data_IF_742460687076
#
_entry.id   IF_742460687076
#
_cell.length_a   1.000
_cell.length_b   1.000
_cell.length_c   1.000
_cell.angle_alpha   90.00
_cell.angle_beta   90.00
_cell.angle_gamma   90.00
#
_symmetry.space_group_name_H-M   'P 1'
#
loop_
_entity.id
_entity.type
_entity.pdbx_description
1 polymer ?
#
# COMPACT_ATOMS: atom_id res chain seq x y z
N UNK A 1 30.70 -63.94 17.81
CA UNK A 1 30.97 -62.82 17.80
C UNK A 1 30.50 -62.23 16.53
N UNK A 2 29.39 -61.52 15.99
CA UNK A 2 29.13 -61.00 14.69
C UNK A 2 29.11 -59.53 14.61
N UNK A 3 29.76 -58.74 13.64
CA UNK A 3 30.20 -57.56 14.41
C UNK A 3 29.40 -56.86 13.25
N UNK A 4 28.85 -55.77 13.84
CA UNK A 4 27.38 -54.92 13.28
C UNK A 4 28.10 -53.92 12.38
N UNK A 5 28.10 -54.26 10.48
CA UNK A 5 29.06 -53.26 10.08
C UNK A 5 27.95 -52.31 9.08
N UNK A 6 26.62 -52.57 9.61
CA UNK A 6 25.31 -51.33 8.83
C UNK A 6 25.45 -49.99 9.46
N UNK A 7 26.24 -49.42 10.41
CA UNK A 7 25.46 -48.40 10.37
C UNK A 7 26.67 -47.36 9.69
N UNK A 8 27.85 -47.77 9.33
CA UNK A 8 28.85 -47.27 8.59
C UNK A 8 28.98 -47.23 7.35
N UNK A 9 28.01 -48.47 6.39
CA UNK A 9 27.31 -48.20 5.42
C UNK A 9 26.47 -47.55 4.70
N UNK A 10 25.75 -47.51 5.72
CA UNK A 10 24.06 -46.30 6.07
C UNK A 10 24.85 -44.86 5.96
N UNK A 11 25.79 -44.93 6.87
CA UNK A 11 25.92 -43.56 7.10
C UNK A 11 27.02 -42.65 5.54
N UNK A 12 27.89 -43.40 5.01
CA UNK A 12 28.34 -43.25 3.90
C UNK A 12 27.56 -43.13 2.36
N UNK A 13 26.28 -44.40 2.60
CA UNK A 13 25.42 -44.13 1.56
C UNK A 13 24.50 -42.77 1.37
N UNK A 14 24.32 -42.07 2.26
CA UNK A 14 23.46 -41.12 2.88
C UNK A 14 24.40 -39.83 2.77
N UNK A 15 25.44 -39.41 2.97
CA UNK A 15 26.88 -38.61 3.03
C UNK A 15 27.29 -38.40 1.41
N UNK A 16 27.22 -39.73 0.90
CA UNK A 16 27.29 -39.60 -1.10
C UNK A 16 25.94 -39.26 -1.42
N UNK A 17 24.54 -39.21 -1.38
CA UNK A 17 23.89 -39.01 -1.84
C UNK A 17 24.00 -37.47 -1.45
N UNK A 18 24.00 -37.15 -0.86
CA UNK A 18 23.76 -35.13 0.10
C UNK A 18 24.79 -34.77 -0.65
N UNK A 19 26.04 -35.33 -1.40
CA UNK A 19 26.94 -34.63 -1.76
C UNK A 19 26.28 -34.87 -3.75
N UNK A 20 25.86 -35.91 -4.15
CA UNK A 20 25.65 -35.90 -5.74
C UNK A 20 24.25 -34.44 -5.64
N UNK A 21 23.50 -34.74 -4.34
CA UNK A 21 22.52 -33.80 -4.87
C UNK A 21 22.09 -32.07 -4.49
N UNK A 22 23.77 -31.95 -3.84
CA UNK A 22 24.22 -30.57 -4.04
C UNK A 22 24.76 -30.80 -5.45
N UNK A 23 25.66 -31.15 -5.66
CA UNK A 23 26.27 -31.10 -7.20
C UNK A 23 25.61 -31.05 -7.71
N UNK A 24 24.36 -31.62 -8.11
CA UNK A 24 23.05 -31.70 -9.29
C UNK A 24 22.39 -30.12 -8.62
N UNK A 25 22.01 -29.62 -7.49
CA UNK A 25 21.52 -28.30 -7.78
C UNK A 25 22.56 -27.62 -8.03
N UNK A 26 23.79 -27.17 -7.70
CA UNK A 26 24.93 -26.14 -8.70
C UNK A 26 24.60 -26.54 -9.62
N UNK A 27 24.84 -27.75 -10.31
CA UNK A 27 24.75 -27.60 -11.67
C UNK A 27 23.71 -26.91 -12.24
N UNK A 28 22.34 -27.33 -11.68
CA UNK A 28 21.50 -26.78 -11.98
C UNK A 28 20.78 -24.87 -12.00
N UNK A 29 21.23 -24.66 -10.80
CA UNK A 29 21.60 -23.27 -10.61
C UNK A 29 22.65 -22.53 -11.80
N UNK A 30 23.58 -23.59 -12.30
CA UNK A 30 24.56 -22.48 -13.00
C UNK A 30 24.04 -22.57 -14.36
N UNK A 31 23.30 -23.72 -15.08
CA UNK A 31 22.73 -24.08 -16.04
C UNK A 31 21.26 -22.88 -16.24
N UNK A 32 20.49 -22.76 -15.22
CA UNK A 32 19.91 -21.47 -14.91
C UNK A 32 20.18 -20.00 -15.74
N UNK A 33 21.21 -19.67 -14.81
CA UNK A 33 22.11 -18.69 -14.72
C UNK A 33 22.47 -18.42 -16.33
N UNK A 34 22.92 -18.99 -16.85
CA UNK A 34 23.45 -19.24 -18.42
C UNK A 34 21.64 -19.05 -19.18
N UNK A 35 21.21 -20.26 -19.57
CA UNK A 35 19.86 -19.30 -20.17
C UNK A 35 19.05 -18.10 -19.67
N UNK A 36 19.04 -17.69 -19.12
CA UNK A 36 18.88 -16.51 -18.56
C UNK A 36 19.69 -15.36 -18.73
N UNK A 37 20.82 -15.36 -18.97
CA UNK A 37 21.97 -14.62 -19.69
C UNK A 37 21.46 -14.94 -21.23
N UNK A 38 21.21 -15.77 -21.70
CA UNK A 38 20.89 -15.87 -23.30
C UNK A 38 19.04 -15.06 -23.52
N UNK A 39 18.41 -15.49 -22.29
CA UNK A 39 16.98 -14.88 -22.57
C UNK A 39 17.01 -13.19 -22.74
N UNK A 40 17.87 -12.81 -21.87
CA UNK A 40 18.33 -11.34 -21.24
C UNK A 40 18.83 -11.03 -22.80
N UNK A 41 19.77 -11.50 -23.45
CA UNK A 41 20.65 -11.15 -24.30
C UNK A 41 19.75 -10.94 -25.70
N UNK A 42 18.57 -12.18 -25.79
CA UNK A 42 17.81 -12.23 -27.26
C UNK A 42 16.71 -11.13 -26.73
N UNK A 43 16.18 -10.86 -25.71
CA UNK A 43 15.23 -9.23 -25.28
C UNK A 43 16.04 -8.46 -25.54
N UNK A 44 17.05 -7.68 -25.21
CA UNK A 44 17.85 -6.77 -25.33
C UNK A 44 18.08 -7.01 -26.91
N UNK A 45 18.62 -8.20 -27.09
CA UNK A 45 18.89 -7.57 -29.11
C UNK A 45 17.23 -7.29 -29.67
N UNK A 46 16.19 -7.72 -29.42
CA UNK A 46 15.24 -7.47 -30.41
C UNK A 46 14.98 -6.07 -29.55
N UNK A 47 15.00 -5.19 -28.91
CA UNK A 47 14.76 -3.88 -28.29
C UNK A 47 15.81 -2.65 -28.72
N UNK A 48 17.07 -3.14 -29.08
CA UNK A 48 17.72 -2.60 -29.48
C UNK A 48 17.24 -1.94 -31.07
N UNK A 49 17.64 -0.70 -31.17
CA UNK A 49 17.09 0.25 -32.22
C UNK A 49 18.37 0.94 -32.85
N UNK A 50 18.52 1.41 -34.05
CA UNK A 50 19.80 1.58 -34.79
C UNK A 50 19.11 2.61 -35.71
N UNK A 51 19.47 3.59 -35.78
CA UNK A 51 18.70 4.97 -36.42
C UNK A 51 18.85 4.59 -38.04
N UNK A 52 17.84 4.41 -38.64
CA UNK A 52 18.05 3.89 -40.31
C UNK A 52 17.47 2.39 -40.60
N UNK A 53 18.00 1.67 -39.09
CA UNK A 53 17.47 0.00 -39.25
C UNK A 53 16.34 -0.20 -38.50
N UNK A 54 15.56 0.59 -38.22
CA UNK A 54 14.30 0.20 -37.70
C UNK A 54 13.39 -0.94 -38.85
N UNK A 55 13.07 -0.48 -39.89
CA UNK A 55 11.93 -1.52 -40.81
C UNK A 55 12.93 -3.17 -40.36
N UNK A 56 14.30 -3.01 -40.56
CA UNK A 56 14.91 -4.13 -40.09
C UNK A 56 14.28 -4.78 -39.14
N UNK A 57 14.66 -4.24 -38.06
CA UNK A 57 14.52 -4.79 -36.84
C UNK A 57 12.98 -5.24 -36.15
N UNK A 58 11.73 -4.08 -36.77
CA UNK A 58 10.44 -4.57 -37.10
C UNK A 58 10.19 -6.03 -37.78
N UNK A 59 11.07 -6.09 -39.31
CA UNK A 59 10.53 -7.20 -39.54
C UNK A 59 11.48 -8.87 -39.02
N UNK A 60 12.53 -8.33 -38.45
CA UNK A 60 13.14 -9.40 -37.34
C UNK A 60 12.00 -10.18 -36.09
N UNK A 61 11.69 -8.60 -35.85
CA UNK A 61 10.92 -8.75 -34.28
C UNK A 61 9.56 -9.52 -34.71
N UNK A 62 8.79 -9.62 -35.75
CA UNK A 62 7.87 -10.41 -36.36
C UNK A 62 7.87 -11.42 -37.05
N UNK A 63 9.26 -11.67 -37.74
CA UNK A 63 9.30 -13.06 -38.06
C UNK A 63 9.48 -13.83 -37.01
N UNK A 64 10.70 -13.32 -35.94
CA UNK A 64 10.73 -14.09 -34.68
C UNK A 64 9.73 -14.39 -33.46
N UNK A 65 8.92 -12.59 -33.25
CA UNK A 65 7.46 -13.25 -32.55
C UNK A 65 6.97 -14.75 -33.44
N UNK A 66 6.41 -14.69 -34.49
CA UNK A 66 5.72 -15.12 -35.20
C UNK A 66 6.52 -17.13 -35.26
N UNK A 67 7.72 -17.11 -34.91
CA UNK A 67 8.47 -18.10 -35.09
C UNK A 67 8.22 -18.75 -33.55
N UNK A 68 8.33 -18.08 -32.43
CA UNK A 68 7.74 -18.64 -31.15
C UNK A 68 6.50 -18.68 -30.60
N UNK A 69 5.66 -17.51 -31.22
CA UNK A 69 4.39 -18.79 -31.30
C UNK A 69 4.15 -19.88 -31.39
N UNK A 70 4.63 -20.69 -32.91
CA UNK A 70 4.58 -21.82 -32.96
C UNK A 70 5.23 -22.74 -31.86
N UNK A 71 5.48 -22.30 -31.04
CA UNK A 71 6.42 -23.22 -30.00
C UNK A 71 5.30 -23.38 -28.81
N UNK A 72 3.91 -22.30 -28.28
CA UNK A 72 3.20 -22.19 -27.85
C UNK A 72 2.52 -23.70 -27.52
N UNK A 73 2.26 -24.58 -28.06
CA UNK A 73 1.24 -25.90 -28.26
C UNK A 73 2.21 -26.80 -28.07
N UNK A 74 3.74 -26.87 -27.62
CA UNK A 74 4.49 -28.09 -27.81
C UNK A 74 4.32 -28.23 -26.28
N UNK A 75 4.99 -30.25 -26.89
CA UNK A 75 4.60 -31.86 -25.84
C UNK A 75 5.29 -31.04 -24.37
N UNK A 76 6.53 -30.36 -24.52
CA UNK A 76 7.39 -29.75 -23.55
C UNK A 76 7.20 -28.82 -22.58
N UNK A 77 6.72 -28.71 -21.54
CA UNK A 77 6.13 -27.41 -20.71
C UNK A 77 7.39 -26.80 -20.70
N UNK A 78 9.06 -26.92 -20.93
CA UNK A 78 9.88 -26.23 -21.23
C UNK A 78 10.06 -25.17 -22.30
N UNK A 79 9.77 -26.05 -23.31
CA UNK A 79 9.46 -25.37 -24.20
C UNK A 79 8.25 -24.32 -24.55
N UNK A 80 7.33 -24.13 -23.69
CA UNK A 80 6.12 -23.15 -23.21
C UNK A 80 6.30 -22.78 -22.78
N UNK A 81 7.25 -22.83 -21.91
CA UNK A 81 7.62 -21.85 -20.95
C UNK A 81 8.55 -20.47 -21.20
N UNK A 82 9.17 -21.26 -22.09
CA UNK A 82 10.92 -20.40 -22.42
C UNK A 82 10.06 -19.74 -23.53
N UNK A 83 9.33 -19.72 -24.73
CA UNK A 83 8.38 -19.43 -25.68
C UNK A 83 7.75 -18.08 -24.96
N UNK A 84 7.13 -18.49 -23.89
CA UNK A 84 6.43 -16.91 -23.42
C UNK A 84 6.97 -16.18 -22.48
N UNK A 85 8.35 -17.05 -22.08
CA UNK A 85 9.12 -15.96 -21.42
C UNK A 85 9.69 -15.22 -22.19
N UNK A 86 10.07 -15.61 -23.27
CA UNK A 86 11.08 -14.47 -24.32
C UNK A 86 9.56 -13.65 -25.44
N UNK A 87 8.66 -13.91 -25.45
CA UNK A 87 7.34 -13.41 -25.81
C UNK A 87 7.43 -12.10 -24.84
N UNK A 88 7.08 -12.60 -23.26
CA UNK A 88 6.72 -11.54 -22.28
C UNK A 88 8.05 -10.53 -22.24
N UNK A 89 9.41 -10.96 -22.29
CA UNK A 89 10.36 -9.77 -22.22
C UNK A 89 10.27 -9.10 -23.66
N UNK A 90 10.09 -10.01 -24.53
CA UNK A 90 10.27 -9.05 -26.47
C UNK A 90 9.10 -7.84 -26.15
N UNK A 91 7.98 -7.99 -25.64
CA UNK A 91 6.63 -6.92 -25.69
C UNK A 91 7.20 -6.16 -24.86
N UNK A 92 7.65 -6.53 -23.25
CA UNK A 92 8.04 -5.84 -22.16
C UNK A 92 9.18 -4.84 -22.62
N UNK A 93 10.20 -4.97 -23.29
CA UNK A 93 11.32 -5.07 -23.52
C UNK A 93 10.89 -3.61 -25.20
N UNK A 94 10.25 -3.47 -26.05
CA UNK A 94 10.00 -2.80 -27.15
C UNK A 94 9.96 -1.73 -26.69
N UNK A 95 10.00 -0.50 -27.35
CA UNK A 95 9.89 1.07 -27.25
C UNK A 95 8.14 0.98 -27.33
N UNK A 96 7.61 2.23 -27.17
CA UNK A 96 6.21 2.70 -27.07
C UNK A 96 6.01 2.71 -28.95
N UNK A 97 6.97 2.94 -29.23
CA UNK A 97 7.08 3.19 -31.20
C UNK A 97 6.88 2.24 -31.52
N UNK A 98 7.29 0.64 -31.35
CA UNK A 98 7.32 -0.22 -31.90
C UNK A 98 5.88 -0.74 -32.62
N UNK A 99 5.91 -1.10 -33.47
CA UNK A 99 4.55 -1.32 -34.51
C UNK A 99 4.79 -3.26 -34.71
N UNK A 100 3.85 -3.68 -34.46
CA UNK A 100 3.77 -4.83 -35.21
C UNK A 100 2.53 -4.95 -36.28
N UNK A 101 2.26 -5.81 -36.68
CA UNK A 101 0.90 -6.01 -37.36
C UNK A 101 -0.25 -6.82 -37.04
N UNK A 102 -1.60 -6.03 -37.61
CA UNK A 102 -2.50 -6.60 -36.98
C UNK A 102 -2.78 -8.33 -36.78
N UNK A 103 -2.65 -8.53 -37.67
CA UNK A 103 -2.63 -10.26 -37.84
C UNK A 103 -1.84 -10.89 -36.08
N UNK A 104 -0.32 -10.46 -36.23
CA UNK A 104 0.95 -10.58 -35.55
C UNK A 104 -0.11 -10.27 -33.83
N UNK A 105 -0.56 -9.02 -33.78
CA UNK A 105 -1.08 -8.53 -32.27
C UNK A 105 -2.50 -9.75 -32.13
N UNK A 106 -3.79 -9.82 -33.40
CA UNK A 106 -4.96 -11.02 -32.70
C UNK A 106 -3.84 -12.20 -32.27
N UNK A 107 -3.14 -12.99 -32.94
CA UNK A 107 -2.17 -14.46 -32.80
C UNK A 107 -1.68 -14.24 -31.58
N UNK A 108 -1.40 -12.99 -31.06
CA UNK A 108 -0.35 -13.19 -29.97
C UNK A 108 -1.22 -13.35 -28.49
N UNK A 109 -2.56 -12.24 -29.11
CA UNK A 109 -3.69 -12.27 -27.89
C UNK A 109 -4.03 -13.96 -27.96
N UNK A 110 -4.39 -14.18 -29.09
CA UNK A 110 -5.31 -15.84 -28.21
C UNK A 110 -4.52 -16.38 -28.05
N UNK A 111 -3.01 -16.51 -28.42
CA UNK A 111 -2.29 -17.60 -28.00
C UNK A 111 -2.01 -17.82 -26.58
N UNK A 112 -1.81 -16.27 -25.88
CA UNK A 112 -1.37 -15.93 -24.89
C UNK A 112 -2.57 -15.96 -24.09
N UNK A 113 -4.07 -16.04 -24.50
CA UNK A 113 -5.05 -16.71 -24.03
C UNK A 113 -5.21 -17.49 -23.66
N UNK A 114 -4.42 -18.41 -24.44
CA UNK A 114 -4.91 -20.22 -24.45
C UNK A 114 -3.90 -20.12 -23.22
N UNK A 115 -2.64 -19.82 -23.46
CA UNK A 115 -1.20 -19.88 -22.44
C UNK A 115 -1.35 -19.59 -20.68
N UNK A 116 -2.25 -18.31 -20.87
CA UNK A 116 -3.35 -17.97 -19.19
C UNK A 116 -4.00 -19.01 -18.36
N UNK A 117 -4.17 -20.19 -19.56
CA UNK A 117 -5.31 -21.14 -18.41
C UNK A 117 -4.01 -22.90 -18.55
N UNK A 118 -3.09 -22.73 -18.83
CA UNK A 118 -1.53 -23.62 -19.29
C UNK A 118 -1.60 -24.53 -17.60
N UNK A 119 -1.87 -25.50 -17.41
CA UNK A 119 -1.94 -26.58 -16.58
C UNK A 119 -0.52 -26.13 -15.91
N UNK A 120 0.75 -25.52 -16.22
CA UNK A 120 1.57 -25.19 -15.48
C UNK A 120 1.48 -23.97 -15.13
N UNK A 121 1.85 -23.08 -13.69
CA UNK A 121 1.93 -22.00 -12.84
C UNK A 121 3.08 -21.77 -13.96
N UNK A 122 4.18 -21.82 -13.61
CA UNK A 122 4.98 -20.59 -14.28
C UNK A 122 4.79 -20.57 -16.06
N UNK A 123 4.33 -21.12 -16.79
CA UNK A 123 3.78 -20.47 -17.97
C UNK A 123 2.60 -19.71 -17.79
N UNK A 124 1.36 -20.09 -17.26
CA UNK A 124 0.95 -18.99 -16.68
C UNK A 124 1.03 -17.43 -16.31
N UNK A 125 2.24 -17.71 -15.66
CA UNK A 125 2.39 -16.41 -15.05
C UNK A 125 3.13 -15.43 -16.11
N UNK A 126 4.13 -16.44 -17.14
CA UNK A 126 4.39 -15.54 -18.46
C UNK A 126 3.49 -15.34 -19.24
N UNK A 127 3.05 -15.72 -19.70
CA UNK A 127 1.70 -15.85 -20.62
C UNK A 127 0.73 -14.33 -20.04
N UNK A 128 0.32 -13.89 -18.78
CA UNK A 128 0.14 -12.66 -17.95
C UNK A 128 1.17 -11.67 -17.94
N UNK A 129 2.27 -12.01 -18.27
CA UNK A 129 3.15 -10.90 -18.50
C UNK A 129 3.80 -10.51 -20.01
N UNK A 130 3.67 -11.07 -20.97
CA UNK A 130 3.40 -11.49 -22.51
C UNK A 130 2.07 -10.08 -22.56
N UNK A 131 0.76 -10.58 -21.72
CA UNK A 131 -0.65 -9.88 -22.37
C UNK A 131 -0.62 -8.38 -21.25
N UNK A 132 0.33 -8.31 -20.82
CA UNK A 132 0.36 -6.58 -20.09
C UNK A 132 0.30 -5.90 -21.39
N UNK A 133 0.97 -5.68 -22.11
CA UNK A 133 0.92 -5.22 -23.24
C UNK A 133 0.28 -4.75 -24.30
N UNK A 134 -0.70 -6.17 -24.30
CA UNK A 134 -1.63 -6.14 -25.23
C UNK A 134 -3.40 -5.63 -24.88
N UNK A 135 -3.46 -5.67 -23.53
CA UNK A 135 -4.47 -4.69 -22.98
C UNK A 135 -4.99 -3.55 -23.90
N UNK A 136 -6.11 -3.39 -24.35
CA UNK A 136 -6.54 -2.29 -25.02
C UNK A 136 -7.74 -1.94 -24.25
N UNK A 137 -7.96 -0.59 -23.81
CA UNK A 137 -8.93 0.52 -23.33
C UNK A 137 -9.66 1.55 -24.28
N UNK A 138 -9.10 0.97 -25.67
CA UNK A 138 -9.72 2.17 -26.69
C UNK A 138 -9.48 3.49 -26.20
N UNK A 139 -10.29 4.43 -27.28
CA UNK A 139 -9.67 6.23 -26.31
C UNK A 139 -10.41 5.86 -25.38
N UNK A 140 -11.39 5.61 -24.56
CA UNK A 140 -12.11 6.26 -23.39
C UNK A 140 -11.16 5.36 -22.26
N UNK A 141 -10.06 4.67 -22.22
CA UNK A 141 -9.34 3.84 -21.84
C UNK A 141 -10.41 2.81 -20.67
N UNK A 142 -11.24 2.72 -21.14
CA UNK A 142 -12.50 1.87 -20.65
C UNK A 142 -11.67 0.11 -20.81
N UNK A 143 -11.26 -0.50 -19.92
CA UNK A 143 -10.97 -2.04 -19.87
C UNK A 143 -12.24 -2.85 -19.58
N UNK A 144 -13.16 -2.30 -19.64
CA UNK A 144 -14.71 -3.48 -19.10
C UNK A 144 -14.55 -4.43 -20.32
N UNK A 145 -14.21 -4.12 -21.35
CA UNK A 145 -14.97 -4.81 -22.82
C UNK A 145 -13.71 -5.64 -23.83
N UNK A 146 -12.37 -5.36 -22.70
CA UNK A 146 -11.33 -6.13 -23.41
C UNK A 146 -11.14 -7.28 -22.61
N UNK A 147 -10.63 -7.91 -23.45
CA UNK A 147 -11.06 -9.82 -22.96
C UNK A 147 -9.85 -10.23 -22.13
N UNK A 148 -8.57 -9.42 -22.50
CA UNK A 148 -7.62 -10.00 -21.63
C UNK A 148 -7.50 -9.12 -20.45
N UNK A 149 -8.35 -8.16 -19.99
CA UNK A 149 -8.78 -7.60 -18.48
C UNK A 149 -10.04 -8.46 -18.10
N UNK A 150 -10.54 -8.78 -18.89
CA UNK A 150 -11.83 -9.99 -18.25
C UNK A 150 -11.14 -11.44 -17.76
N UNK A 151 -10.41 -11.80 -18.64
CA UNK A 151 -9.77 -12.84 -18.07
C UNK A 151 -9.12 -12.85 -17.43
N UNK A 152 -8.06 -11.95 -16.72
CA UNK A 152 -7.34 -11.36 -15.48
C UNK A 152 -8.20 -11.12 -14.54
N UNK A 153 -9.45 -10.77 -14.48
CA UNK A 153 -10.63 -10.21 -13.26
C UNK A 153 -10.88 -11.87 -13.05
N UNK A 154 -11.34 -12.58 -14.03
CA UNK A 154 -11.45 -13.74 -13.67
C UNK A 154 -10.49 -14.96 -12.68
N UNK A 155 -9.22 -14.60 -13.43
CA UNK A 155 -8.27 -15.61 -12.89
C UNK A 155 -7.93 -15.36 -11.55
N UNK A 156 -7.83 -13.71 -11.32
CA UNK A 156 -7.67 -12.90 -9.61
C UNK A 156 -8.31 -13.82 -8.97
N UNK A 157 -9.75 -14.20 -9.02
CA UNK A 157 -10.81 -14.65 -7.92
C UNK A 157 -10.85 -16.12 -8.14
N UNK A 158 -10.24 -16.93 -9.40
CA UNK A 158 -9.91 -18.34 -8.75
C UNK A 158 -8.79 -18.86 -9.19
N UNK A 159 -7.42 -18.35 -9.44
CA UNK A 159 -6.09 -18.67 -9.20
C UNK A 159 -5.77 -19.04 -7.84
N UNK A 160 -5.55 -20.36 -8.15
CA UNK A 160 -4.43 -20.92 -6.87
C UNK A 160 -3.16 -20.30 -6.63
N UNK A 161 -2.33 -20.81 -7.49
CA UNK A 161 -0.95 -20.20 -7.60
C UNK A 161 -0.86 -18.70 -7.11
N UNK A 162 -0.15 -18.58 -5.92
CA UNK A 162 0.50 -17.04 -5.47
C UNK A 162 1.27 -16.33 -6.81
N UNK A 163 2.06 -17.19 -7.43
CA UNK A 163 3.15 -16.30 -8.66
C UNK A 163 2.61 -15.91 -9.73
N UNK A 164 1.39 -16.78 -10.04
CA UNK A 164 0.22 -16.22 -11.31
C UNK A 164 -0.78 -15.25 -10.58
N UNK A 165 -0.82 -15.17 -9.40
CA UNK A 165 -1.59 -13.83 -8.82
C UNK A 165 -0.43 -12.69 -9.09
N UNK A 166 0.19 -13.07 -8.42
CA UNK A 166 0.98 -11.68 -8.80
C UNK A 166 1.71 -11.16 -9.90
N UNK A 167 1.80 -12.12 -10.47
CA UNK A 167 1.94 -11.53 -12.43
C UNK A 167 1.07 -11.16 -13.00
N UNK A 168 -0.29 -11.24 -12.67
CA UNK A 168 -1.97 -10.79 -13.00
C UNK A 168 -1.57 -9.05 -12.52
N UNK A 169 -1.46 -9.75 -11.32
CA UNK A 169 -1.73 -8.16 -10.46
C UNK A 169 -0.63 -6.80 -11.18
N UNK A 170 0.71 -7.25 -11.25
CA UNK A 170 1.66 -6.58 -11.97
C UNK A 170 1.22 -6.46 -13.50
N UNK A 171 0.62 -6.92 -14.19
CA UNK A 171 0.53 -6.65 -15.46
C UNK A 171 -1.03 -6.47 -15.57
N UNK A 172 -1.77 -6.08 -14.72
CA UNK A 172 -3.49 -5.50 -15.06
C UNK A 172 -3.35 -4.27 -14.66
N UNK A 173 -3.81 -3.87 -16.47
CA UNK A 173 -4.19 -1.91 -16.50
C UNK A 173 -5.31 -1.65 -15.81
N UNK A 174 -4.85 -0.57 -15.35
CA UNK A 174 -5.92 0.01 -14.38
C UNK A 174 -6.93 0.64 -14.62
N UNK A 175 -8.05 0.72 -14.41
CA UNK A 175 -9.08 1.61 -14.69
C UNK A 175 -10.48 1.37 -13.60
N UNK A 176 -11.20 1.82 -13.71
CA UNK A 176 -12.81 2.02 -12.64
C UNK A 176 -12.91 0.64 -12.07
N UNK A 177 -13.05 -0.09 -13.48
CA UNK A 177 -13.47 -1.94 -13.44
C UNK A 177 -12.79 -2.50 -12.93
N UNK A 178 -11.62 -2.39 -12.99
CA UNK A 178 -9.87 -3.15 -12.15
C UNK A 178 -9.67 -2.86 -10.87
N UNK A 179 -9.98 -1.60 -10.50
CA UNK A 179 -9.38 -1.18 -9.34
C UNK A 179 -9.85 -2.08 -8.12
N UNK A 180 -11.16 -2.24 -7.46
CA UNK A 180 -12.34 -3.31 -6.83
C UNK A 180 -11.83 -4.68 -6.77
N UNK A 181 -10.91 -5.14 -7.96
CA UNK A 181 -9.99 -6.39 -7.51
C UNK A 181 -8.76 -6.26 -7.55
N UNK A 182 -8.20 -5.06 -7.28
CA UNK A 182 -6.90 -4.88 -7.07
C UNK A 182 -7.15 -4.54 -5.27
N UNK A 183 -7.78 -4.18 -4.98
CA UNK A 183 -8.43 -3.96 -3.82
C UNK A 183 -8.50 -5.00 -2.71
N UNK A 184 -9.58 -5.80 -3.64
CA UNK A 184 -10.02 -6.98 -3.15
C UNK A 184 -8.69 -8.10 -2.55
N UNK A 185 -7.20 -8.08 -3.53
CA UNK A 185 -5.77 -8.77 -3.06
C UNK A 185 -5.29 -8.29 -2.08
N UNK A 186 -5.78 -6.79 -1.47
CA UNK A 186 -5.76 -6.60 -0.20
C UNK A 186 -5.35 -7.36 0.74
N UNK A 187 -6.52 -8.79 0.58
CA UNK A 187 -6.53 -9.43 1.63
C UNK A 187 -6.53 -10.96 1.23
N UNK A 188 -5.51 -10.48 0.40
CA UNK A 188 -5.00 -12.35 -0.18
C UNK A 188 -4.24 -13.24 1.11
N UNK A 189 -4.44 -14.23 1.00
CA UNK A 189 -4.00 -15.30 1.58
C UNK A 189 -2.37 -15.20 1.65
N UNK A 190 -1.38 -15.02 0.64
CA UNK A 190 -0.43 -14.87 0.27
C UNK A 190 0.52 -13.46 0.59
N UNK A 191 1.13 -12.87 1.70
CA UNK A 191 1.82 -12.18 2.15
C UNK A 191 2.44 -11.47 0.73
N UNK A 192 2.95 -12.22 -0.18
CA UNK A 192 3.88 -11.37 -1.85
C UNK A 192 2.76 -11.01 -2.46
N UNK A 193 1.11 -11.39 -2.42
CA UNK A 193 0.03 -11.26 -2.99
C UNK A 193 -0.52 -9.75 -2.37
N UNK A 194 -0.71 -10.10 -1.11
CA UNK A 194 -0.86 -8.44 -0.38
C UNK A 194 -0.02 -7.31 -0.27
N UNK A 195 1.22 -7.51 -0.42
CA UNK A 195 2.05 -6.51 -0.77
C UNK A 195 2.55 -5.69 -1.92
N UNK A 196 2.07 -6.84 -3.06
CA UNK A 196 2.05 -6.27 -4.51
C UNK A 196 0.51 -5.92 -4.96
N UNK A 197 -0.48 -6.13 -4.27
CA UNK A 197 -1.84 -5.05 -4.36
C UNK A 197 -1.45 -3.69 -3.65
N UNK A 198 -0.74 -3.74 -2.85
CA UNK A 198 -0.30 -2.25 -2.00
C UNK A 198 0.45 -1.60 -3.21
N UNK A 199 1.05 -1.78 -3.80
CA UNK A 199 2.45 -1.26 -4.66
C UNK A 199 1.67 -0.79 -5.86
N UNK A 200 0.91 -1.70 -6.08
CA UNK A 200 -0.30 -1.41 -7.22
C UNK A 200 -1.14 -0.32 -7.49
N UNK A 201 -1.61 -0.07 -6.27
CA UNK A 201 -2.82 1.08 -5.42
C UNK A 201 -1.36 2.40 -5.47
N UNK A 202 -0.39 1.69 -4.81
CA UNK A 202 0.80 3.47 -4.27
C UNK A 202 1.35 3.34 -6.34
N UNK A 203 1.61 2.95 -7.05
CA UNK A 203 2.12 3.26 -8.28
C UNK A 203 1.13 3.42 -9.61
N UNK A 204 -0.03 3.34 -9.37
CA UNK A 204 -0.57 3.28 -10.62
C UNK A 204 -1.68 3.74 -10.30
N UNK A 205 -2.61 3.76 -9.27
CA UNK A 205 -4.10 4.32 -8.90
C UNK A 205 -3.94 5.30 -8.08
N UNK A 206 -4.02 6.76 -8.78
CA UNK A 206 -4.93 7.71 -8.19
C UNK A 206 -5.52 7.50 -7.04
N UNK A 207 -5.52 8.54 -5.95
CA UNK A 207 -6.31 8.15 -4.81
C UNK A 207 -7.71 8.89 -5.08
N UNK A 208 -7.98 9.70 -5.62
CA UNK A 208 -9.24 9.93 -6.27
C UNK A 208 -10.11 8.76 -6.95
N UNK A 209 -9.34 7.94 -7.70
CA UNK A 209 -10.25 7.03 -8.31
C UNK A 209 -10.62 5.80 -7.90
N UNK A 210 -9.80 6.01 -6.41
CA UNK A 210 -10.15 4.71 -5.01
C UNK A 210 -11.34 5.46 -4.43
N UNK A 211 -12.70 4.57 -4.56
CA UNK A 211 -13.90 5.50 -3.67
C UNK A 211 -13.50 5.26 -2.06
N UNK A 212 -14.51 6.25 -1.17
CA UNK A 212 -14.12 6.27 -0.23
C UNK A 212 -14.16 5.07 1.21
N UNK A 213 -14.96 4.18 0.84
CA UNK A 213 -15.21 3.09 1.18
C UNK A 213 -14.18 1.87 0.86
N UNK A 214 -13.36 2.16 0.14
CA UNK A 214 -11.86 1.42 -0.54
C UNK A 214 -10.83 1.86 0.53
N UNK A 215 -10.79 3.29 0.10
CA UNK A 215 -9.46 3.95 0.84
C UNK A 215 -9.79 3.44 2.17
N UNK A 216 -10.68 3.65 2.95
CA UNK A 216 -10.79 3.07 4.55
C UNK A 216 -10.53 1.85 4.56
N UNK A 217 -10.94 0.88 4.06
CA UNK A 217 -10.61 -0.59 3.83
C UNK A 217 -9.38 -0.60 3.88
N UNK A 218 -8.44 -0.18 2.64
CA UNK A 218 -7.29 -0.91 2.16
C UNK A 218 -6.83 0.28 3.82
N UNK A 219 -6.66 1.15 4.09
CA UNK A 219 -6.07 1.56 5.57
C UNK A 219 -6.00 0.68 6.26
N UNK A 220 -7.16 0.60 6.71
CA UNK A 220 -7.37 -0.62 7.89
C UNK A 220 -6.75 -2.21 7.51
N UNK A 221 -7.11 -2.90 6.65
CA UNK A 221 -6.08 -4.11 5.96
C UNK A 221 -4.71 -3.68 6.15
N UNK A 222 -3.59 -2.36 5.81
CA UNK A 222 -2.56 -2.32 5.46
C UNK A 222 -1.91 -2.06 6.52
N UNK A 223 -2.73 -0.97 7.22
CA UNK A 223 -1.57 -0.56 8.24
C UNK A 223 -1.83 -1.75 9.77
N UNK A 224 -2.49 -2.32 9.29
CA UNK A 224 -2.67 -3.61 10.60
C UNK A 224 -2.53 -4.86 10.56
N UNK A 225 -1.70 -5.15 9.21
CA UNK A 225 -1.07 -6.41 8.52
C UNK A 225 -0.35 -6.99 9.43
N UNK A 226 -0.04 -7.90 9.54
CA UNK A 226 0.39 -9.16 10.28
C UNK A 226 1.92 -9.15 9.81
N UNK A 227 2.29 -9.30 8.24
CA UNK A 227 3.38 -9.01 7.59
C UNK A 227 4.18 -7.23 7.73
N UNK A 228 5.58 -7.60 7.74
CA UNK A 228 6.22 -6.18 7.97
C UNK A 228 6.22 -5.69 6.79
N UNK A 229 6.05 -6.58 5.69
CA UNK A 229 6.61 -6.21 4.44
C UNK A 229 5.63 -5.53 3.70
N UNK A 230 4.24 -5.94 4.04
CA UNK A 230 2.62 -5.39 4.06
C UNK A 230 2.41 -4.13 4.74
N UNK A 231 2.69 -3.83 5.88
CA UNK A 231 2.53 -2.69 6.56
C UNK A 231 3.42 -1.87 6.13
N UNK A 232 4.76 -2.06 5.59
CA UNK A 232 5.91 -1.07 4.72
C UNK A 232 5.20 -0.89 3.92
N UNK A 233 4.29 -1.38 2.42
CA UNK A 233 4.18 -0.72 1.18
C UNK A 233 3.29 -0.33 1.90
N UNK A 234 1.94 -0.27 2.67
CA UNK A 234 0.72 0.33 3.20
C UNK A 234 1.16 1.89 3.83
N UNK A 235 2.49 1.60 4.56
CA UNK A 235 3.01 2.88 4.67
C UNK A 235 3.38 3.99 3.70
N UNK A 236 3.91 3.45 2.65
CA UNK A 236 4.45 4.00 1.49
C UNK A 236 3.02 4.37 0.89
N UNK A 237 1.83 3.52 0.83
CA UNK A 237 0.58 4.20 -0.32
C UNK A 237 0.31 5.32 0.55
N UNK A 238 0.23 5.45 1.51
CA UNK A 238 -0.21 6.35 2.82
C UNK A 238 0.47 7.49 2.34
N UNK A 239 1.65 7.74 2.71
CA UNK A 239 2.77 8.53 2.40
C UNK A 239 2.91 9.46 0.82
N UNK A 240 2.07 8.49 -0.73
CA UNK A 240 1.98 8.42 -1.48
C UNK A 240 0.45 9.32 -1.48
N UNK A 241 -0.14 8.78 -0.69
CA UNK A 241 -1.58 9.63 -0.83
C UNK A 241 -1.65 10.87 -0.13
N UNK A 242 -0.89 11.09 1.12
CA UNK A 242 -0.83 12.25 1.75
C UNK A 242 0.26 13.23 0.37
N UNK A 243 1.15 13.22 -0.27
CA UNK A 243 1.93 14.14 -0.89
C UNK A 243 1.11 14.12 -2.18
N UNK A 244 -0.39 13.56 -2.97
CA UNK A 244 -1.25 13.60 -3.68
C UNK A 244 -2.24 15.19 -3.08
N UNK A 245 -2.39 14.92 -2.34
CA UNK A 245 -3.15 16.29 -1.03
C UNK A 245 -1.53 17.61 -1.55
N UNK A 246 -0.69 17.49 -1.53
CA UNK A 246 0.50 18.52 -1.24
C UNK A 246 0.78 18.50 0.02
N UNK A 247 0.73 17.31 0.78
CA UNK A 247 0.71 17.48 2.18
C UNK A 247 -0.48 18.00 2.92
N UNK A 248 -1.32 18.32 2.56
CA UNK A 248 -2.42 19.19 3.29
C UNK A 248 -3.12 17.77 3.85
N UNK A 249 -3.01 17.51 5.51
CA UNK A 249 -3.12 16.42 5.92
C UNK A 249 -5.39 17.12 6.11
N UNK A 250 -5.77 18.48 6.32
CA UNK A 250 -6.98 18.43 6.25
C UNK A 250 -7.83 17.53 5.28
N UNK A 251 -7.24 18.01 3.87
CA UNK A 251 -7.80 17.87 2.70
C UNK A 251 -7.57 16.01 2.39
N UNK A 252 -6.76 15.51 2.99
CA UNK A 252 -6.54 14.06 2.81
C UNK A 252 -7.56 13.34 4.00
N UNK A 253 -7.68 13.82 5.02
CA UNK A 253 -9.22 13.33 5.50
C UNK A 253 -10.10 13.35 5.32
N UNK A 254 -10.59 15.04 5.06
CA UNK A 254 -11.97 15.19 3.85
C UNK A 254 -12.10 14.40 2.99
N UNK A 255 -11.01 13.35 2.13
CA UNK A 255 -10.97 12.73 1.41
C UNK A 255 -11.15 11.35 1.82
N UNK A 256 -11.07 10.94 3.27
CA UNK A 256 -11.58 9.39 3.58
C UNK A 256 -13.09 9.93 4.14
N UNK A 257 -13.67 11.07 4.16
CA UNK A 257 -14.94 10.96 5.08
C UNK A 257 -14.53 10.45 6.81
N UNK A 258 -13.94 11.10 7.30
CA UNK A 258 -14.10 11.05 8.62
C UNK A 258 -15.16 11.17 9.78
N UNK A 259 -16.59 11.46 9.43
CA UNK A 259 -17.81 10.96 10.22
C UNK A 259 -17.90 9.67 9.93
N UNK A 260 -17.51 9.37 8.27
CA UNK A 260 -18.10 7.70 8.49
C UNK A 260 -16.90 6.84 8.68
N UNK A 261 -15.77 7.33 8.94
CA UNK A 261 -14.79 6.45 8.66
C UNK A 261 -13.61 7.22 9.98
N UNK A 262 -13.97 7.52 10.94
CA UNK A 262 -13.03 7.88 11.91
C UNK A 262 -12.11 6.42 12.87
N UNK A 263 -12.27 5.84 12.45
CA UNK A 263 -11.27 4.80 12.92
C UNK A 263 -9.86 4.61 12.53
N UNK A 264 -10.41 4.46 10.80
CA UNK A 264 -9.30 4.70 9.76
C UNK A 264 -8.39 6.11 9.64
N UNK A 265 -9.21 6.75 9.58
CA UNK A 265 -8.68 8.66 10.11
C UNK A 265 -7.62 8.29 11.00
N UNK A 266 -8.03 8.19 12.07
CA UNK A 266 -7.08 7.97 13.08
C UNK A 266 -6.07 7.42 12.94
N UNK A 267 -5.85 6.27 12.35
CA UNK A 267 -5.18 4.77 12.64
C UNK A 267 -4.07 5.68 11.58
N UNK A 268 -4.36 6.02 10.54
CA UNK A 268 -3.74 6.67 9.59
C UNK A 268 -2.73 8.23 10.09
N UNK A 269 -3.48 8.73 10.44
CA UNK A 269 -2.83 10.31 11.33
C UNK A 269 -1.58 9.73 12.24
N UNK A 270 -2.03 8.73 13.43
CA UNK A 270 -1.49 7.92 14.14
C UNK A 270 -0.09 7.52 13.50
N UNK A 271 0.21 6.71 12.44
CA UNK A 271 0.60 6.36 11.67
C UNK A 271 1.58 7.56 10.53
N UNK A 272 0.93 8.54 10.19
CA UNK A 272 1.80 9.78 9.81
C UNK A 272 2.55 10.71 10.98
N UNK A 273 2.16 10.79 12.21
CA UNK A 273 3.05 11.17 13.41
C UNK A 273 4.11 10.22 13.05
N UNK A 274 4.12 8.86 13.95
CA UNK A 274 5.11 8.22 14.01
C UNK A 274 6.42 7.87 12.54
N UNK A 275 5.73 8.35 11.56
CA UNK A 275 6.52 8.26 10.41
C UNK A 275 7.16 10.08 10.05
N UNK A 276 7.10 10.60 11.19
CA UNK A 276 7.90 11.94 11.18
C UNK A 276 6.63 13.19 9.96
N UNK A 277 5.89 12.47 9.30
CA UNK A 277 4.99 13.23 8.29
C UNK A 277 4.12 14.11 8.85
N UNK A 278 3.52 14.55 9.90
CA UNK A 278 3.54 14.92 10.75
C UNK A 278 4.08 15.16 11.79
N UNK A 279 4.25 16.23 12.16
CA UNK A 279 4.76 17.18 13.62
C UNK A 279 4.26 17.49 14.54
N UNK A 280 4.03 17.11 15.17
CA UNK A 280 3.37 17.68 16.45
C UNK A 280 2.68 19.28 17.14
N UNK A 281 4.10 19.22 17.10
CA UNK A 281 4.56 20.49 17.50
C UNK A 281 4.41 21.52 16.70
N UNK A 282 4.64 21.40 15.47
CA UNK A 282 4.19 22.36 14.46
C UNK A 282 3.09 23.01 14.85
N UNK A 283 2.02 21.69 14.62
CA UNK A 283 0.58 21.77 14.65
C UNK A 283 0.16 22.54 15.46
N UNK A 284 0.59 22.48 16.79
CA UNK A 284 0.28 23.45 18.33
C UNK A 284 0.61 24.67 17.87
N UNK A 285 1.90 25.09 17.13
CA UNK A 285 2.13 26.54 16.54
C UNK A 285 1.12 26.88 15.53
N UNK A 286 0.42 26.12 15.19
CA UNK A 286 -0.62 26.96 13.66
C UNK A 286 -1.59 27.55 14.46
N UNK A 287 -1.41 28.91 13.96
CA UNK A 287 -2.72 30.12 15.12
C UNK A 287 -4.17 29.97 14.28
N UNK A 288 -4.06 29.49 12.73
CA UNK A 288 -5.69 29.16 12.38
C UNK A 288 -6.10 28.31 13.12
N UNK A 289 -5.55 26.70 13.06
CA UNK A 289 -6.03 25.69 13.76
C UNK A 289 -6.16 25.82 15.53
N UNK A 290 -5.69 26.52 15.88
CA UNK A 290 -5.59 27.09 17.41
C UNK A 290 -6.34 27.93 17.99
N UNK A 291 -6.60 28.90 16.58
CA UNK A 291 -7.71 30.19 16.97
C UNK A 291 -9.35 29.43 16.94
N UNK A 292 -9.63 28.63 15.90
CA UNK A 292 -10.81 27.93 15.84
C UNK A 292 -11.33 26.88 17.17
N UNK A 293 -10.63 26.47 17.25
CA UNK A 293 -10.18 25.96 18.76
C UNK A 293 -10.78 26.35 20.19
N UNK A 294 -10.02 27.78 20.39
CA UNK A 294 -9.68 28.35 21.83
C UNK A 294 -10.67 29.68 22.01
N UNK A 295 -11.63 29.83 20.73
CA UNK A 295 -12.60 30.93 20.84
C UNK A 295 -13.99 30.58 22.19
N UNK A 296 -14.07 31.69 22.91
CA UNK A 296 -15.22 31.36 23.14
C UNK A 296 -16.33 31.75 22.93
N UNK A 297 -16.69 33.10 22.14
CA UNK A 297 -17.42 33.32 21.21
C UNK A 297 -17.16 32.77 19.65
N UNK A 298 -17.75 31.87 19.28
CA UNK A 298 -17.80 31.18 18.13
C UNK A 298 -19.21 31.24 17.07
N UNK A 299 -18.91 32.34 16.13
CA UNK A 299 -19.77 32.32 15.01
C UNK A 299 -19.99 31.25 14.70
N UNK A 300 -20.71 30.81 13.43
CA UNK A 300 -20.37 29.14 12.56
C UNK A 300 -19.06 29.53 11.88
N UNK A 301 -18.90 30.00 11.29
CA UNK A 301 -17.71 30.11 10.47
C UNK A 301 -16.19 30.08 11.16
N UNK A 302 -16.43 29.69 12.71
CA UNK A 302 -15.07 29.64 13.39
C UNK A 302 -15.45 28.18 14.21
N UNK A 303 -16.00 27.19 13.78
CA UNK A 303 -16.22 26.13 14.31
C UNK A 303 -15.13 25.46 13.87
N UNK A 304 -14.53 24.28 13.97
CA UNK A 304 -13.90 23.70 13.61
C UNK A 304 -14.78 22.60 12.60
N UNK A 305 -14.28 21.89 11.57
CA UNK A 305 -14.51 21.06 10.47
C UNK A 305 -14.70 19.61 11.36
N UNK A 306 -15.36 18.69 11.40
CA UNK A 306 -14.60 17.49 11.35
C UNK A 306 -13.43 16.56 11.11
N UNK A 307 -13.10 17.36 10.23
CA UNK A 307 -11.17 17.22 10.14
C UNK A 307 -10.22 17.37 10.81
N UNK A 308 -10.54 19.20 11.03
CA UNK A 308 -9.96 19.51 12.17
C UNK A 308 -9.80 18.79 13.30
N UNK A 309 -11.30 19.08 13.90
CA UNK A 309 -11.49 18.42 15.30
C UNK A 309 -10.50 17.01 15.44
N UNK A 310 -11.07 15.69 14.55
CA UNK A 310 -9.99 14.84 14.49
C UNK A 310 -8.33 14.79 15.21
N UNK A 311 -8.17 15.72 13.75
CA UNK A 311 -6.76 16.13 13.59
C UNK A 311 -6.31 16.56 14.60
N UNK A 312 -7.08 17.71 15.60
CA UNK A 312 -6.59 18.07 16.72
C UNK A 312 -6.48 17.11 18.03
N UNK A 313 -7.67 16.30 18.27
CA UNK A 313 -7.38 15.62 19.51
C UNK A 313 -6.18 14.32 19.24
N UNK A 314 -6.10 13.74 17.75
CA UNK A 314 -5.20 13.00 17.71
C UNK A 314 -3.44 13.55 17.73
N UNK A 315 -3.09 14.95 17.41
CA UNK A 315 -2.13 15.05 17.79
C UNK A 315 -1.73 15.45 19.18
N UNK A 316 -2.90 15.87 20.25
CA UNK A 316 -2.86 16.61 21.72
C UNK A 316 -2.80 15.45 22.16
N UNK A 317 -3.64 14.22 22.02
CA UNK A 317 -3.33 12.97 22.90
C UNK A 317 -1.83 12.36 22.61
N UNK A 318 -1.37 12.40 21.23
CA UNK A 318 0.10 11.49 21.03
C UNK A 318 1.29 12.31 21.70
N UNK A 319 0.79 14.35 21.91
CA UNK A 319 1.66 14.54 22.68
C UNK A 319 1.90 14.43 24.19
N UNK A 320 0.30 14.09 24.85
CA UNK A 320 0.44 13.70 26.06
C UNK A 320 1.06 12.34 26.32
N UNK A 321 0.81 11.58 25.69
CA UNK A 321 0.95 10.06 25.83
C UNK A 321 2.37 10.34 25.52
N UNK A 322 3.52 10.82 24.45
CA UNK A 322 4.63 11.00 24.61
C UNK A 322 5.64 11.94 25.69
N UNK A 323 4.86 12.53 26.09
CA UNK A 323 5.45 13.07 27.40
C UNK A 323 5.25 12.27 28.75
N UNK A 324 3.86 11.40 28.91
CA UNK A 324 4.07 10.58 30.22
C UNK A 324 4.63 9.31 29.70
N UNK A 325 5.32 9.21 28.57
CA UNK A 325 6.61 7.79 28.78
C UNK A 325 7.99 8.48 28.71
N UNK A 326 7.67 9.40 28.42
CA UNK A 326 9.34 10.14 28.54
C UNK A 326 9.69 10.64 29.66
N UNK A 327 8.77 10.83 30.62
CA UNK A 327 8.77 11.09 32.01
C UNK A 327 8.60 10.10 32.75
N UNK A 328 8.39 9.23 32.47
CA UNK A 328 8.65 7.54 33.22
C UNK A 328 10.07 7.63 33.11
N UNK A 329 10.86 7.27 31.64
CA UNK A 329 11.71 6.77 31.34
C UNK A 329 13.10 7.85 32.02
N UNK A 330 13.06 9.26 31.88
CA UNK A 330 13.63 9.97 32.52
C UNK A 330 14.43 9.76 33.74
N UNK A 331 13.57 9.01 34.76
CA UNK A 331 14.29 8.79 35.89
C UNK A 331 14.82 7.49 36.19
N UNK A 332 14.92 7.34 34.66
CA UNK A 332 16.13 5.84 34.96
C UNK A 332 17.70 6.08 34.12
N UNK A 333 17.57 7.17 33.71
CA UNK A 333 19.00 7.31 32.60
C UNK A 333 19.71 8.13 32.81
N UNK A 334 21.10 8.10 33.04
CA UNK A 334 22.14 8.95 33.53
C UNK A 334 22.77 9.57 32.61
N UNK A 335 23.24 11.02 33.12
CA UNK A 335 24.20 11.82 31.98
C UNK A 335 23.25 12.91 31.29
N UNK A 336 23.95 13.11 30.35
CA UNK A 336 23.92 14.16 28.67
C UNK A 336 22.72 13.99 28.19
N UNK A 337 22.18 12.81 28.39
CA UNK A 337 20.80 11.94 27.62
C UNK A 337 19.38 12.44 28.23
N UNK A 338 19.68 12.71 29.38
CA UNK A 338 18.43 12.85 30.53
C UNK A 338 18.16 14.31 30.40
N UNK A 339 19.28 15.41 30.02
CA UNK A 339 18.89 16.63 29.89
C UNK A 339 18.25 16.68 29.06
N UNK A 340 19.04 15.73 27.78
CA UNK A 340 18.01 16.77 26.22
C UNK A 340 16.93 15.91 26.41
N UNK A 341 16.47 14.66 26.77
CA UNK A 341 14.86 14.17 27.45
C UNK A 341 14.15 15.03 28.11
N UNK A 342 14.39 15.58 29.35
CA UNK A 342 13.99 16.36 29.73
C UNK A 342 13.74 17.73 28.87
N UNK A 343 14.49 18.40 28.42
CA UNK A 343 14.00 19.54 27.66
C UNK A 343 13.20 19.39 26.37
N UNK A 344 13.25 18.44 26.12
CA UNK A 344 11.90 17.63 25.06
C UNK A 344 11.08 17.32 25.61
N UNK A 345 10.76 16.74 26.68
CA UNK A 345 9.28 16.85 27.64
C UNK A 345 9.09 18.01 27.76
N UNK A 346 9.63 18.89 28.45
CA UNK A 346 9.47 20.31 28.23
C UNK A 346 8.90 21.31 27.25
N UNK A 347 9.46 21.08 26.20
CA UNK A 347 8.73 21.54 25.07
C UNK A 347 7.04 21.20 24.39
N UNK A 348 7.38 19.49 24.90
CA UNK A 348 5.90 18.88 24.39
C UNK A 348 5.19 19.82 25.29
N UNK A 349 5.17 19.67 27.00
CA UNK A 349 4.06 20.17 27.58
C UNK A 349 4.26 21.48 27.14
N UNK A 350 4.81 22.64 27.04
CA UNK A 350 4.74 23.82 26.60
C UNK A 350 3.64 24.02 25.84
N UNK A 351 4.50 23.42 24.49
CA UNK A 351 2.91 23.41 23.05
C UNK A 351 1.82 22.72 23.39
N UNK A 352 1.59 21.79 24.40
CA UNK A 352 0.63 21.06 24.63
C UNK A 352 -0.60 22.41 25.61
N UNK A 353 0.13 23.16 26.63
CA UNK A 353 -0.36 24.08 26.96
C UNK A 353 -0.70 25.23 26.42
N UNK A 354 0.14 25.49 25.79
CA UNK A 354 -0.19 26.73 24.65
C UNK A 354 -1.07 26.30 23.62
N UNK A 355 -1.47 25.23 23.43
CA UNK A 355 -2.56 24.83 22.33
C UNK A 355 -3.72 24.76 22.86
N UNK A 356 -3.79 24.45 24.50
CA UNK A 356 -5.08 23.89 25.17
C UNK A 356 -5.57 25.20 25.69
N UNK A 357 -7.05 24.97 26.06
CA UNK A 357 -7.28 26.16 26.87
C UNK A 357 -7.12 25.98 28.37
N UNK A 358 -7.01 27.40 29.06
CA UNK A 358 -6.44 27.29 29.98
C UNK A 358 -6.87 26.47 31.60
N UNK A 359 -8.27 26.16 31.41
CA UNK A 359 -9.40 25.71 32.02
C UNK A 359 -9.99 24.96 31.64
N UNK A 360 -10.28 23.42 32.01
CA UNK A 360 -11.39 22.56 31.41
C UNK A 360 -12.71 23.34 31.19
N UNK A 361 -13.13 24.49 32.23
CA UNK A 361 -14.20 25.13 32.00
C UNK A 361 -14.63 25.98 30.67
N UNK A 362 -13.14 26.41 30.15
CA UNK A 362 -12.69 26.84 29.00
C UNK A 362 -13.50 26.01 27.89
N UNK A 363 -12.81 24.94 27.98
CA UNK A 363 -13.25 23.17 27.02
C UNK A 363 -14.20 23.03 27.25
N UNK A 364 -15.03 23.21 27.74
CA UNK A 364 -16.49 22.55 27.86
C UNK A 364 -17.26 23.91 27.46
N UNK A 365 -16.43 24.94 27.27
CA UNK A 365 -17.74 26.25 26.51
C UNK A 365 -17.72 25.67 25.48
N UNK A 366 -16.13 25.60 24.55
CA UNK A 366 -15.86 25.28 23.28
C UNK A 366 -17.12 24.38 23.07
N UNK A 367 -16.67 23.05 23.32
CA UNK A 367 -17.51 22.20 23.07
C UNK A 367 -18.93 22.22 23.13
N UNK A 368 -19.54 22.97 23.70
CA UNK A 368 -20.72 23.57 23.91
C UNK A 368 -21.27 24.49 22.77
N UNK A 369 -20.01 25.17 22.34
CA UNK A 369 -20.25 26.25 21.13
C UNK A 369 -20.38 25.18 20.24
N UNK A 370 -19.66 24.38 19.49
CA UNK A 370 -19.66 23.22 18.89
C UNK A 370 -20.55 22.03 18.75
N UNK A 371 -21.50 21.75 19.66
CA UNK A 371 -22.60 20.91 20.13
C UNK A 371 -23.53 21.12 20.07
N UNK A 372 -23.93 22.79 19.37
CA UNK A 372 -24.81 23.52 19.43
C UNK A 372 -25.38 23.03 17.98
N UNK A 373 -24.03 23.30 17.29
CA UNK A 373 -24.30 23.46 15.57
C UNK A 373 -24.61 21.91 15.27
N UNK A 374 -25.58 21.62 14.11
CA UNK A 374 -25.34 20.75 13.50
C UNK A 374 -23.77 20.09 12.50
N UNK A 375 -23.45 20.94 12.06
CA UNK A 375 -22.12 20.67 11.58
C UNK A 375 -20.75 20.26 12.48
N UNK A 376 -21.21 20.93 13.76
CA UNK A 376 -20.31 21.28 14.71
C UNK A 376 -20.15 19.88 15.62
N UNK A 377 -21.28 19.02 15.38
CA UNK A 377 -21.68 17.44 16.50
C UNK A 377 -20.23 16.58 16.83
N UNK A 378 -19.48 16.58 15.58
CA UNK A 378 -18.32 15.66 15.44
C UNK A 378 -17.37 15.79 16.27
N UNK A 379 -17.04 17.61 15.53
CA UNK A 379 -15.99 17.86 16.16
C UNK A 379 -16.13 18.19 17.76
N UNK A 380 -17.18 18.41 17.94
CA UNK A 380 -17.48 18.11 19.97
C UNK A 380 -17.28 17.01 20.06
N UNK A 381 -17.20 15.84 19.52
CA UNK A 381 -17.37 14.51 20.17
C UNK A 381 -15.78 14.16 19.98
N UNK A 382 -14.98 15.17 19.19
CA UNK A 382 -13.74 14.98 18.91
C UNK A 382 -12.64 15.61 20.28
N UNK A 383 -13.52 16.94 20.90
CA UNK A 383 -12.61 17.69 21.72
C UNK A 383 -12.72 16.96 23.45
N UNK A 384 -13.98 16.70 23.21
CA UNK A 384 -14.07 16.02 24.63
C UNK A 384 -13.09 14.92 25.62
N UNK A 385 -12.21 13.96 24.81
CA UNK A 385 -11.73 13.47 25.37
C UNK A 385 -10.14 14.23 25.76
N UNK A 386 -9.85 15.37 25.22
CA UNK A 386 -9.38 16.59 25.67
C UNK A 386 -9.23 16.72 26.91
N UNK A 387 -10.87 16.74 27.69
CA UNK A 387 -10.59 16.98 29.06
C UNK A 387 -9.48 16.30 30.40
N UNK A 388 -9.03 15.04 29.04
CA UNK A 388 -7.70 13.91 30.35
C UNK A 388 -6.99 14.84 29.87
N UNK A 389 -6.41 16.14 29.74
CA UNK A 389 -5.66 16.38 29.38
C UNK A 389 -5.40 18.02 30.18
N UNK A 390 -6.51 18.36 31.04
CA UNK A 390 -6.58 19.70 31.07
C UNK A 390 -7.25 19.46 33.11
N UNK A 391 -6.92 20.03 34.05
CA UNK A 391 -7.01 20.04 35.61
C UNK A 391 -8.43 19.97 35.72
N UNK A 392 -8.79 18.63 36.07
CA UNK A 392 -10.52 18.03 36.26
C UNK A 392 -10.74 18.45 37.88
N UNK A 393 -9.91 18.92 38.56
CA UNK A 393 -9.76 18.75 40.21
C UNK A 393 -11.06 19.39 40.74
N UNK A 394 -11.59 20.47 40.57
CA UNK A 394 -12.55 20.75 40.83
C UNK A 394 -13.83 20.54 40.49
N UNK A 395 -14.73 20.51 41.48
CA UNK A 395 -15.47 19.80 41.49
C UNK A 395 -16.85 20.56 40.91
N UNK A 396 -16.89 22.14 40.12
CA UNK A 396 -18.07 22.47 39.47
C UNK A 396 -17.76 21.96 37.75
N UNK A 397 -16.70 22.00 37.39
CA UNK A 397 -15.73 21.68 36.21
C UNK A 397 -16.46 19.83 35.82
N UNK A 398 -16.69 18.93 36.88
CA UNK A 398 -16.56 17.76 37.24
C UNK A 398 -18.57 17.40 36.54
N UNK A 399 -18.74 18.71 37.30
CA UNK A 399 -20.64 18.38 37.54
C UNK A 399 -21.08 18.89 35.53
N UNK A 400 -20.51 19.82 34.93
CA UNK A 400 -20.38 20.27 33.72
C UNK A 400 -20.09 19.41 32.96
N UNK A 401 -19.11 19.20 32.96
CA UNK A 401 -18.67 17.33 32.22
C UNK A 401 -19.82 16.44 31.99
N UNK A 402 -20.49 16.42 33.06
CA UNK A 402 -21.35 15.08 32.91
C UNK A 402 -22.86 15.97 32.61
N UNK A 403 -22.70 17.02 32.79
CA UNK A 403 -24.01 17.50 32.24
C UNK A 403 -24.28 17.63 30.39
N UNK A 404 -22.82 17.98 30.26
CA UNK A 404 -22.62 18.15 28.49
C UNK A 404 -22.59 16.84 27.85
N UNK A 405 -21.92 15.82 28.33
CA UNK A 405 -22.05 14.25 27.96
C UNK A 405 -23.67 13.67 28.28
N UNK A 406 -23.78 13.81 29.10
CA UNK A 406 -25.83 14.13 29.04
C UNK A 406 -26.26 14.15 27.93
N UNK A 407 -26.30 15.65 27.60
CA UNK A 407 -26.75 16.15 26.83
C UNK A 407 -26.73 15.63 25.79
N UNK A 408 -25.26 15.45 24.82
CA UNK A 408 -24.26 14.28 24.21
C UNK A 408 -25.26 13.10 24.07
N UNK A 409 -25.72 12.59 25.23
CA UNK A 409 -25.99 11.04 24.96
C UNK A 409 -27.76 11.11 24.84
N UNK A 410 -28.26 12.50 24.45
CA UNK A 410 -29.81 12.22 24.51
C UNK A 410 -29.82 12.62 22.99
N UNK A 411 -29.15 13.17 22.21
CA UNK A 411 -29.44 13.08 20.99
C UNK A 411 -29.13 11.81 19.97
#
# INVERSE_FOLDING_TARGET
>A
MRWNDDAGTRRARETGRRLTERGERSNETQRDVCTERVVRFIVTFCAWREEGMEEDADEFNEAFLGFLLNLHGAKDKAVRFRACQIIAGVLNGLGADAEVSDELYERMTDVMLERIRDKMPPVRAQAARALSRLQDGGETQDFSQDDITQAFVELLGSEKNKEVRKAILGSLAISDYTIPCVVERTRDVAEDVRRIAFLALTSKVPVESVSIAHRALVLRRGLNDRAPMVRSASVEMLKRWLEAFQGDVVKFLTALDVESNESEAELALKELITIGRIKPMDVCKDVELVSKGLKRDIDVDGLMTPEEGLYWRVVLQHLAEASAVKGANSAQSVGQAREIAVAEVGEMIEAMESALPPTAMDLLSIVSSHAKSAEGKFAARQLLPLLKCVDLNDGAIRRGAINLVAEQLHV
#
